data_IF_419044827910
#
_entry.id   IF_419044827910
#
_cell.length_a   1.000
_cell.length_b   1.000
_cell.length_c   1.000
_cell.angle_alpha   90.00
_cell.angle_beta   90.00
_cell.angle_gamma   90.00
#
_symmetry.space_group_name_H-M   'P 1'
#
loop_
_entity.id
_entity.type
_entity.pdbx_description
1 polymer ?
#
# COMPACT_ATOMS: atom_id res chain seq x y z
N UNK A 1 51.29 49.80 7.82
CA UNK A 1 50.68 48.89 7.21
C UNK A 1 49.91 49.47 6.17
N UNK A 2 49.57 49.35 5.34
CA UNK A 2 48.49 50.08 4.51
C UNK A 2 47.31 48.71 4.14
N UNK A 3 46.00 48.87 4.47
CA UNK A 3 45.39 47.81 4.68
C UNK A 3 45.06 47.11 3.11
N UNK A 4 45.45 46.07 3.33
CA UNK A 4 44.87 45.03 1.70
C UNK A 4 43.64 44.86 1.32
N UNK A 5 43.35 45.32 1.66
CA UNK A 5 41.40 45.38 0.87
C UNK A 5 41.57 46.66 0.06
N UNK A 6 42.07 46.38 -1.30
CA UNK A 6 41.66 46.74 -2.64
C UNK A 6 40.56 46.02 -3.11
N UNK A 7 39.28 46.68 -2.96
CA UNK A 7 37.83 45.59 -3.64
C UNK A 7 38.58 46.04 -5.23
N UNK A 8 38.23 44.73 -5.28
CA UNK A 8 38.49 44.88 -6.94
C UNK A 8 37.11 44.36 -7.35
N UNK A 9 36.27 45.25 -7.82
CA UNK A 9 35.05 45.42 -8.22
C UNK A 9 35.54 45.45 -9.88
N UNK A 10 35.70 44.11 -10.45
CA UNK A 10 35.57 43.86 -11.88
C UNK A 10 33.88 43.59 -12.22
N UNK A 11 33.58 44.61 -12.63
CA UNK A 11 32.15 44.49 -13.13
C UNK A 11 32.21 43.67 -14.16
N UNK A 12 31.31 42.90 -15.13
CA UNK A 12 31.48 42.10 -16.01
C UNK A 12 30.06 42.89 -17.20
N UNK A 13 30.44 43.32 -18.30
CA UNK A 13 29.68 43.80 -18.96
C UNK A 13 28.26 42.28 -19.47
N UNK A 14 27.01 42.51 -20.04
CA UNK A 14 25.76 41.56 -19.81
C UNK A 14 25.89 40.34 -20.90
N UNK A 15 26.95 40.60 -21.66
CA UNK A 15 27.01 39.60 -23.13
C UNK A 15 28.35 38.76 -22.75
N UNK A 16 29.47 39.00 -22.15
CA UNK A 16 30.62 38.19 -22.35
C UNK A 16 30.80 37.09 -21.45
N UNK A 17 30.93 35.77 -22.09
CA UNK A 17 31.23 34.24 -21.55
C UNK A 17 32.01 34.58 -21.10
N UNK A 18 32.66 34.04 -19.51
CA UNK A 18 34.23 34.13 -18.62
C UNK A 18 33.59 32.74 -18.55
N UNK A 19 34.96 32.01 -18.83
CA UNK A 19 35.53 30.29 -18.45
C UNK A 19 36.51 30.98 -17.37
N UNK A 20 36.24 30.54 -16.26
CA UNK A 20 37.24 30.38 -14.99
C UNK A 20 37.95 28.69 -14.98
N UNK A 21 39.36 28.67 -15.91
CA UNK A 21 40.05 27.36 -15.42
C UNK A 21 40.58 27.08 -14.07
N UNK A 22 40.55 25.90 -13.83
CA UNK A 22 41.11 25.69 -12.72
C UNK A 22 40.64 25.25 -11.78
N UNK A 23 41.42 25.58 -10.34
CA UNK A 23 40.77 25.67 -9.15
C UNK A 23 40.50 27.49 -8.51
N UNK A 24 39.33 27.16 -7.91
CA UNK A 24 38.86 28.37 -7.51
C UNK A 24 38.64 28.35 -6.15
N UNK A 25 38.88 28.47 -4.79
CA UNK A 25 37.91 29.29 -3.55
C UNK A 25 37.83 30.31 -3.29
N UNK A 26 37.08 30.76 -2.91
CA UNK A 26 35.91 31.36 -2.25
C UNK A 26 36.20 31.51 -0.78
N UNK A 27 36.60 32.39 0.47
CA UNK A 27 36.43 32.14 2.04
C UNK A 27 36.13 33.61 2.45
N UNK A 28 35.21 33.39 2.76
CA UNK A 28 34.53 34.88 3.40
C UNK A 28 34.36 34.73 4.84
N UNK A 29 34.69 35.75 5.69
CA UNK A 29 34.38 35.35 7.24
C UNK A 29 33.16 36.37 8.27
N UNK A 30 32.23 36.30 6.61
CA UNK A 30 31.21 36.55 6.95
C UNK A 30 29.66 36.06 6.47
N UNK A 31 29.78 36.39 5.00
CA UNK A 31 29.16 35.60 3.89
C UNK A 31 29.90 35.53 2.64
N UNK A 32 29.76 34.74 1.81
CA UNK A 32 29.88 34.78 0.59
C UNK A 32 27.99 35.02 0.13
N UNK A 33 27.88 35.48 -1.16
CA UNK A 33 26.45 35.14 -2.16
C UNK A 33 27.07 34.94 -3.36
N UNK A 34 26.42 34.07 -3.76
CA UNK A 34 25.63 34.00 -4.93
C UNK A 34 24.60 34.18 -5.54
N UNK A 35 24.51 34.95 -6.72
CA UNK A 35 23.20 35.09 -7.10
C UNK A 35 23.47 35.24 -8.77
N UNK A 36 22.42 34.85 -9.22
CA UNK A 36 21.83 34.70 -10.82
C UNK A 36 20.48 35.96 -11.04
N UNK A 37 20.81 36.35 -11.81
CA UNK A 37 19.47 37.47 -12.31
C UNK A 37 18.73 37.02 -13.68
N UNK A 38 19.19 36.07 -13.98
CA UNK A 38 18.91 35.20 -15.60
C UNK A 38 18.24 34.42 -14.98
N UNK A 39 17.75 33.67 -16.34
CA UNK A 39 16.92 32.24 -16.56
C UNK A 39 17.35 31.32 -15.58
N UNK A 40 19.25 30.97 -15.28
CA UNK A 40 18.97 29.66 -14.40
C UNK A 40 20.53 29.66 -13.78
N UNK A 41 20.87 29.31 -13.00
CA UNK A 41 21.94 28.99 -12.11
C UNK A 41 22.32 27.63 -11.93
N UNK A 42 23.24 27.33 -12.68
CA UNK A 42 23.44 25.86 -12.82
C UNK A 42 24.82 25.57 -12.11
N UNK A 43 24.63 24.66 -10.62
CA UNK A 43 25.87 23.93 -9.84
C UNK A 43 25.68 22.52 -10.76
N UNK A 44 26.88 22.35 -11.53
CA UNK A 44 27.06 20.72 -11.16
C UNK A 44 28.85 20.29 -11.38
N UNK A 45 28.51 19.31 -11.00
CA UNK A 45 30.03 18.61 -10.72
C UNK A 45 29.98 17.29 -11.83
N UNK A 46 30.89 17.56 -12.70
CA UNK A 46 31.32 16.32 -13.94
C UNK A 46 32.22 15.80 -13.50
N UNK A 47 32.61 14.45 -13.89
CA UNK A 47 33.87 13.66 -13.64
C UNK A 47 33.79 12.25 -12.96
N UNK A 48 34.81 11.39 -13.27
CA UNK A 48 34.31 10.38 -11.90
C UNK A 48 35.02 10.87 -11.05
N UNK A 49 33.82 10.04 -10.01
CA UNK A 49 34.45 10.42 -8.56
C UNK A 49 33.74 11.74 -8.24
N UNK A 50 33.43 12.81 -8.56
CA UNK A 50 32.95 14.13 -8.05
C UNK A 50 31.71 14.38 -7.28
N UNK A 51 31.69 15.21 -6.73
CA UNK A 51 30.68 14.92 -5.49
C UNK A 51 30.58 16.54 -5.58
N UNK A 52 29.26 17.15 -5.61
CA UNK A 52 28.54 18.63 -4.98
C UNK A 52 28.31 18.81 -3.48
N UNK A 53 29.37 19.02 -2.43
CA UNK A 53 28.96 19.32 -1.54
C UNK A 53 28.13 20.55 -0.97
N UNK A 54 26.94 19.95 -0.47
CA UNK A 54 25.84 21.02 0.26
C UNK A 54 26.36 21.08 1.93
N UNK A 55 27.43 21.36 2.35
CA UNK A 55 27.59 21.11 3.90
C UNK A 55 27.24 22.68 4.50
N UNK A 56 26.85 22.57 5.39
CA UNK A 56 25.60 23.92 6.28
C UNK A 56 25.93 23.06 7.71
N UNK A 57 26.42 23.69 8.62
CA UNK A 57 26.39 23.75 10.36
C UNK A 57 25.02 23.90 10.58
N UNK A 58 24.41 24.89 9.71
CA UNK A 58 22.85 25.19 10.31
C UNK A 58 21.98 24.51 9.53
N UNK A 59 21.63 25.49 7.79
CA UNK A 59 20.76 24.77 7.70
C UNK A 59 20.99 24.99 5.89
N UNK A 60 20.86 23.70 5.14
CA UNK A 60 20.98 24.21 3.34
C UNK A 60 18.99 23.97 2.81
N UNK A 61 19.03 25.00 2.19
CA UNK A 61 17.20 24.83 1.42
C UNK A 61 17.45 25.12 0.66
N UNK A 62 16.98 24.49 -0.45
CA UNK A 62 16.51 24.80 -2.22
C UNK A 62 15.03 25.03 -2.01
N UNK A 63 14.52 26.14 -2.63
CA UNK A 63 12.91 26.24 -2.39
C UNK A 63 12.84 26.56 -4.23
N UNK A 64 11.79 26.08 -5.04
CA UNK A 64 11.23 26.24 -6.01
C UNK A 64 9.72 26.29 -6.26
N UNK A 65 8.99 27.09 -6.11
CA UNK A 65 7.95 27.98 -5.72
C UNK A 65 7.10 27.15 -4.28
N UNK A 66 6.21 26.35 -4.32
CA UNK A 66 5.97 26.06 -2.96
C UNK A 66 6.92 24.85 -2.82
N UNK A 67 7.48 24.20 -3.85
CA UNK A 67 8.38 22.54 -3.47
C UNK A 67 9.89 23.33 -2.51
N UNK A 68 10.16 22.68 -1.99
CA UNK A 68 11.22 22.17 -0.85
C UNK A 68 12.04 21.35 -0.30
N UNK A 69 13.36 21.95 -0.48
CA UNK A 69 14.15 20.57 0.42
C UNK A 69 15.47 21.27 0.96
N UNK A 70 14.89 20.44 2.34
CA UNK A 70 15.31 21.14 3.69
C UNK A 70 16.37 20.29 4.21
N UNK A 71 17.76 20.43 4.32
CA UNK A 71 18.68 20.01 5.19
C UNK A 71 18.87 21.22 6.47
N UNK A 72 18.66 20.26 7.42
CA UNK A 72 18.62 20.70 9.00
C UNK A 72 19.46 19.95 9.70
N UNK A 73 20.24 20.59 9.96
CA UNK A 73 21.71 19.96 11.00
C UNK A 73 21.10 20.51 12.50
N UNK A 74 21.09 19.56 13.17
CA UNK A 74 20.81 19.63 14.90
C UNK A 74 21.72 18.17 15.14
N UNK A 75 21.57 18.93 16.66
CA UNK A 75 22.73 18.28 18.02
C UNK A 75 22.50 17.01 18.41
N UNK A 76 20.91 16.65 17.64
CA UNK A 76 20.40 15.39 18.51
C UNK A 76 19.98 14.33 17.10
N UNK A 77 19.60 15.03 16.38
CA UNK A 77 19.35 14.32 15.05
C UNK A 77 19.65 14.90 13.47
N UNK A 78 20.12 14.92 12.10
CA UNK A 78 20.02 15.89 11.30
C UNK A 78 18.66 15.06 10.22
N UNK A 79 18.24 16.59 10.10
CA UNK A 79 16.77 16.03 9.34
C UNK A 79 16.59 16.57 7.67
N UNK A 80 16.19 15.41 7.03
CA UNK A 80 16.02 15.78 5.87
C UNK A 80 14.52 15.93 5.33
N UNK A 81 14.41 17.18 4.64
CA UNK A 81 12.94 17.39 4.64
C UNK A 81 12.45 18.07 3.19
N UNK A 82 11.75 16.94 2.86
CA UNK A 82 11.32 17.35 0.72
C UNK A 82 9.52 17.53 1.00
N UNK A 83 9.45 18.87 0.32
CA UNK A 83 7.91 19.59 0.55
C UNK A 83 7.55 19.92 -0.93
N UNK A 84 6.45 19.58 -1.38
CA UNK A 84 5.88 19.53 -2.67
C UNK A 84 4.70 20.59 -2.93
N UNK A 85 3.90 21.13 -1.25
CA UNK A 85 3.00 21.94 -1.86
C UNK A 85 1.73 21.27 -2.22
N UNK A 86 0.38 21.08 -2.07
CA UNK A 86 -0.83 20.87 -2.43
C UNK A 86 -1.11 20.19 -3.19
N UNK A 87 -0.27 19.91 -4.51
CA UNK A 87 -0.80 19.37 -5.53
C UNK A 87 0.93 18.70 -6.10
N UNK A 88 2.00 18.99 -5.50
CA UNK A 88 3.41 18.41 -6.08
C UNK A 88 2.76 17.13 -5.97
N UNK A 89 4.13 16.53 -6.61
CA UNK A 89 4.58 15.57 -6.51
C UNK A 89 5.74 14.98 -6.09
N UNK A 90 6.69 14.10 -5.12
CA UNK A 90 7.75 14.06 -4.88
C UNK A 90 7.69 12.29 -5.44
N UNK A 91 8.77 12.40 -6.58
CA UNK A 91 9.19 11.06 -7.51
C UNK A 91 10.79 11.05 -7.33
N UNK A 92 10.97 9.77 -6.31
CA UNK A 92 11.99 8.78 -6.54
C UNK A 92 12.40 8.03 -7.03
N UNK A 93 13.53 7.74 -8.37
CA UNK A 93 13.60 6.73 -8.89
C UNK A 93 14.96 6.50 -8.61
N UNK A 94 15.27 5.16 -8.69
CA UNK A 94 16.41 4.30 -8.92
C UNK A 94 16.66 3.11 -9.79
N UNK A 95 17.48 3.31 -10.96
CA UNK A 95 17.69 2.37 -12.33
C UNK A 95 17.06 3.12 -13.53
N UNK A 96 17.07 2.28 -14.42
CA UNK A 96 16.72 2.18 -15.67
C UNK A 96 15.21 3.17 -15.64
N UNK A 97 14.99 4.10 -16.83
CA UNK A 97 13.51 4.82 -16.89
C UNK A 97 12.95 3.47 -17.07
N UNK A 98 11.38 3.13 -16.87
CA UNK A 98 10.82 1.99 -16.85
C UNK A 98 11.12 0.42 -16.36
N UNK A 99 12.37 0.79 -15.77
CA UNK A 99 12.85 -0.86 -15.09
C UNK A 99 13.13 -0.92 -13.42
N UNK A 100 13.25 0.66 -13.49
CA UNK A 100 14.10 1.08 -11.90
C UNK A 100 12.68 1.02 -10.54
N UNK A 101 13.42 0.92 -9.36
CA UNK A 101 12.62 1.09 -8.19
C UNK A 101 11.80 2.77 -8.12
N UNK A 102 10.49 2.85 -8.17
CA UNK A 102 10.14 4.26 -7.99
C UNK A 102 9.19 4.59 -6.66
N UNK A 103 9.50 5.31 -6.22
CA UNK A 103 8.17 5.63 -5.22
C UNK A 103 8.45 7.31 -5.58
N UNK A 104 6.79 7.31 -5.38
CA UNK A 104 6.21 8.55 -5.56
C UNK A 104 4.80 9.11 -4.38
N UNK A 105 5.46 10.11 -4.07
CA UNK A 105 4.39 10.51 -3.11
C UNK A 105 3.84 11.92 -3.51
N UNK A 106 2.08 11.86 -3.75
CA UNK A 106 1.17 12.58 -4.26
C UNK A 106 0.66 12.97 -2.81
N UNK A 107 -0.39 14.04 -2.91
CA UNK A 107 -1.35 14.75 -2.08
C UNK A 107 -1.75 13.78 -1.17
N UNK A 108 -2.47 13.14 -2.13
CA UNK A 108 -3.75 11.58 -1.51
C UNK A 108 -3.30 10.51 -1.38
N UNK A 109 -2.36 10.54 -2.19
CA UNK A 109 -1.55 9.27 -2.17
C UNK A 109 0.02 9.04 -1.82
N UNK A 110 0.78 7.39 -2.49
CA UNK A 110 1.87 7.15 -2.02
C UNK A 110 1.83 5.38 -3.14
N UNK A 111 3.03 5.88 -3.73
CA UNK A 111 2.85 4.47 -4.80
C UNK A 111 4.55 3.94 -4.28
N UNK A 112 5.04 2.61 -4.09
CA UNK A 112 5.92 1.95 -4.42
C UNK A 112 5.91 1.25 -5.28
N UNK A 113 6.78 1.01 -6.31
CA UNK A 113 6.63 -0.01 -8.05
C UNK A 113 8.11 0.13 -8.17
N UNK A 114 8.18 -1.37 -8.09
CA UNK A 114 9.82 -1.51 -8.83
C UNK A 114 9.33 -1.98 -10.14
N UNK A 115 10.27 -1.99 -11.50
CA UNK A 115 9.51 -2.34 -12.57
C UNK A 115 8.83 -1.72 -13.39
N UNK A 116 8.77 -2.48 -14.18
CA UNK A 116 7.81 -2.35 -15.75
C UNK A 116 6.66 -1.92 -14.85
N UNK A 117 5.77 -0.36 -14.84
CA UNK A 117 4.68 -0.12 -14.80
C UNK A 117 3.59 -0.78 -14.98
N UNK A 118 2.50 -1.14 -14.35
CA UNK A 118 1.32 -1.82 -14.41
C UNK A 118 1.95 -3.43 -14.68
N UNK A 119 3.46 -3.84 -14.55
CA UNK A 119 3.54 -5.44 -14.35
C UNK A 119 4.36 -5.85 -13.07
N UNK A 120 4.89 -4.87 -12.53
CA UNK A 120 5.82 -4.76 -11.72
C UNK A 120 5.28 -4.70 -10.04
N UNK A 121 5.58 -5.74 -8.67
CA UNK A 121 4.94 -5.41 -7.93
C UNK A 121 4.37 -4.17 -7.66
N UNK A 122 3.64 -3.77 -6.75
CA UNK A 122 3.05 -2.22 -6.44
C UNK A 122 2.46 -2.48 -5.20
N UNK A 123 3.23 -1.32 -4.13
CA UNK A 123 2.54 -0.82 -2.70
C UNK A 123 1.52 0.43 -3.03
N UNK A 124 0.26 0.37 -3.34
CA UNK A 124 -0.16 1.53 -3.08
C UNK A 124 -1.03 2.03 -1.77
N UNK A 125 -0.92 3.53 -1.15
CA UNK A 125 -1.60 3.62 -0.35
C UNK A 125 -2.51 5.04 -1.13
N UNK A 126 -3.79 5.06 -0.50
CA UNK A 126 -4.92 6.02 -0.63
C UNK A 126 -5.48 6.36 1.09
N UNK A 127 -6.08 7.25 0.46
CA UNK A 127 -6.39 8.19 1.94
C UNK A 127 -7.72 6.71 2.39
N UNK A 128 -7.97 6.28 1.24
CA UNK A 128 -9.26 5.14 2.18
C UNK A 128 -9.14 3.48 2.10
N UNK A 129 -7.67 3.58 1.51
CA UNK A 129 -7.20 2.17 1.06
C UNK A 129 -5.76 1.89 1.07
N UNK A 130 -5.13 0.79 1.08
CA UNK A 130 -3.85 -0.24 1.32
C UNK A 130 -3.88 -1.30 0.52
N UNK A 131 -3.35 -1.05 -0.67
CA UNK A 131 -3.12 -2.10 -1.84
C UNK A 131 -1.75 -2.75 -2.00
N UNK A 132 -1.14 -3.69 -2.31
CA UNK A 132 -0.27 -4.34 -2.45
C UNK A 132 -0.92 -5.55 -3.63
N UNK A 133 0.03 -5.51 -4.83
CA UNK A 133 0.10 -5.91 -5.61
C UNK A 133 1.19 -6.35 -6.52
N UNK A 134 1.34 -7.74 -6.87
CA UNK A 134 2.42 -8.57 -7.97
C UNK A 134 1.81 -8.99 -9.29
N UNK A 135 1.83 -7.94 -10.37
CA UNK A 135 1.62 -9.09 -11.42
C UNK A 135 0.62 -7.64 -12.06
N UNK A 136 -0.23 -7.79 -13.47
CA UNK A 136 -1.04 -7.08 -14.13
C UNK A 136 -2.08 -7.34 -13.46
N UNK A 137 -2.99 -6.02 -13.59
CA UNK A 137 -4.17 -5.80 -13.21
C UNK A 137 -5.32 -7.14 -13.64
N UNK A 138 -6.22 -7.56 -13.11
CA UNK A 138 -7.00 -8.95 -12.73
C UNK A 138 -6.01 -10.34 -12.93
N UNK A 139 -5.10 -10.39 -13.49
CA UNK A 139 -4.22 -11.17 -13.56
C UNK A 139 -2.99 -11.63 -12.46
N UNK A 140 -2.56 -10.80 -12.15
CA UNK A 140 -1.96 -10.85 -10.76
C UNK A 140 -2.25 -11.51 -9.67
N UNK A 141 -1.81 -11.20 -8.57
CA UNK A 141 -2.27 -11.51 -6.88
C UNK A 141 -2.31 -10.11 -6.38
N UNK A 142 -3.30 -9.72 -6.04
CA UNK A 142 -3.15 -8.59 -4.82
C UNK A 142 -3.92 -8.82 -3.86
N UNK A 143 -3.81 -7.73 -2.44
CA UNK A 143 -4.43 -7.46 -1.43
C UNK A 143 -5.04 -6.45 -1.45
N UNK A 144 -5.98 -5.45 -0.86
CA UNK A 144 -6.87 -4.57 -0.75
C UNK A 144 -7.68 -4.67 0.59
N UNK A 145 -7.02 -3.74 1.43
CA UNK A 145 -7.95 -3.21 2.89
C UNK A 145 -8.00 -2.00 2.91
N UNK A 146 -9.23 -1.68 3.16
CA UNK A 146 -10.08 -0.91 3.71
C UNK A 146 -10.82 -0.72 4.66
N UNK A 147 -11.18 0.70 5.67
CA UNK A 147 -11.93 0.43 7.02
C UNK A 147 -12.91 -0.48 7.06
N UNK A 148 -13.36 -1.40 6.08
CA UNK A 148 -15.04 -2.25 5.82
C UNK A 148 -14.37 -3.28 5.56
N UNK A 149 -13.45 -3.75 4.87
CA UNK A 149 -13.11 -4.60 4.32
C UNK A 149 -11.30 -5.16 3.99
N UNK A 150 -11.19 -6.58 3.74
CA UNK A 150 -9.93 -7.27 3.21
C UNK A 150 -9.68 -7.69 2.21
N UNK A 151 -9.66 -7.72 0.99
CA UNK A 151 -9.50 -8.40 -0.01
C UNK A 151 -8.31 -9.16 -0.57
N UNK A 152 -8.43 -10.16 -0.79
CA UNK A 152 -7.39 -11.19 -1.33
C UNK A 152 -7.83 -11.65 -2.82
N UNK A 153 -7.22 -11.43 -3.75
CA UNK A 153 -8.00 -11.36 -5.63
C UNK A 153 -6.40 -12.28 -6.06
N UNK A 154 -6.19 -13.19 -6.85
CA UNK A 154 -5.56 -13.89 -7.76
C UNK A 154 -6.21 -13.92 -8.64
N UNK A 155 -5.97 -14.13 -9.77
CA UNK A 155 -7.01 -13.88 -11.03
C UNK A 155 -8.20 -13.50 -10.97
N UNK A 156 -8.71 -14.57 -11.30
CA UNK A 156 -10.18 -15.34 -11.05
C UNK A 156 -10.55 -15.50 -10.26
N UNK A 157 -9.98 -15.53 -8.48
CA UNK A 157 -10.23 -16.14 -7.28
C UNK A 157 -10.13 -14.97 -6.53
N UNK A 158 -11.47 -15.17 -5.65
CA UNK A 158 -11.25 -13.59 -4.68
C UNK A 158 -11.72 -14.40 -3.08
N UNK A 159 -11.16 -13.52 -2.03
CA UNK A 159 -11.13 -13.95 -1.03
C UNK A 159 -11.15 -12.62 0.06
N UNK A 160 -13.06 -11.97 0.03
CA UNK A 160 -13.36 -10.59 0.77
C UNK A 160 -13.99 -11.12 2.46
N UNK A 161 -12.87 -10.44 3.24
CA UNK A 161 -13.10 -10.40 4.98
C UNK A 161 -14.04 -9.19 4.85
N UNK A 162 -15.28 -9.15 5.49
CA UNK A 162 -15.76 -7.86 5.81
C UNK A 162 -16.69 -8.15 7.15
N UNK A 163 -17.32 -6.51 7.19
CA UNK A 163 -18.27 -6.81 8.37
C UNK A 163 -19.64 -7.41 8.19
N UNK A 164 -19.94 -7.77 6.73
CA UNK A 164 -20.95 -8.44 6.51
C UNK A 164 -20.76 -10.18 6.75
N UNK A 165 -19.53 -10.41 6.82
CA UNK A 165 -18.92 -12.21 6.92
C UNK A 165 -17.75 -12.10 6.02
N UNK A 166 -17.51 -13.42 5.65
CA UNK A 166 -16.30 -13.99 4.60
C UNK A 166 -16.96 -13.96 3.04
N UNK A 167 -16.41 -13.89 2.10
CA UNK A 167 -16.85 -14.09 0.57
C UNK A 167 -15.50 -14.71 0.05
N UNK A 168 -16.14 -15.77 -0.61
CA UNK A 168 -14.92 -16.58 -1.79
C UNK A 168 -15.92 -16.38 -3.14
N UNK A 169 -14.88 -16.21 -4.34
CA UNK A 169 -15.55 -16.22 -5.07
C UNK A 169 -14.19 -17.13 -6.31
N UNK A 170 -14.83 -17.94 -7.04
CA UNK A 170 -13.44 -18.40 -8.18
C UNK A 170 -14.54 -18.51 -9.47
N UNK A 171 -14.57 -17.26 -10.45
CA UNK A 171 -14.94 -16.74 -11.69
C UNK A 171 -16.83 -16.22 -11.42
N UNK A 172 -16.41 -15.89 -10.21
CA UNK A 172 -17.98 -15.54 -9.69
C UNK A 172 -19.19 -16.67 -10.11
N UNK A 173 -18.55 -17.85 -10.62
CA UNK A 173 -19.35 -18.68 -10.88
C UNK A 173 -19.37 -19.89 -9.80
N UNK A 174 -18.47 -19.93 -8.61
CA UNK A 174 -18.60 -20.62 -7.55
C UNK A 174 -18.47 -20.03 -6.40
N UNK A 175 -19.40 -19.46 -5.56
CA UNK A 175 -19.18 -18.64 -4.70
C UNK A 175 -20.19 -19.40 -3.06
N UNK A 176 -18.89 -18.92 -2.00
CA UNK A 176 -19.28 -19.36 -0.76
C UNK A 176 -19.32 -18.19 0.17
N UNK A 177 -20.21 -17.74 0.96
CA UNK A 177 -20.40 -16.94 1.86
C UNK A 177 -20.71 -17.53 3.30
N UNK A 178 -20.22 -16.77 4.19
CA UNK A 178 -20.61 -17.19 5.79
C UNK A 178 -20.58 -16.02 5.95
N UNK A 179 -21.82 -15.92 7.07
CA UNK A 179 -22.57 -14.60 7.70
C UNK A 179 -23.21 -14.78 8.91
N UNK A 180 -23.28 -13.62 9.71
CA UNK A 180 -24.55 -14.04 11.32
C UNK A 180 -25.47 -14.77 10.91
N UNK A 181 -25.76 -14.74 9.85
CA UNK A 181 -27.38 -15.12 9.38
C UNK A 181 -26.90 -16.82 8.98
N UNK A 182 -26.09 -17.25 8.86
CA UNK A 182 -25.60 -18.57 7.63
C UNK A 182 -24.33 -18.38 6.92
N UNK A 183 -24.25 -19.85 6.51
CA UNK A 183 -23.66 -20.38 5.20
C UNK A 183 -23.87 -20.53 4.10
N UNK A 184 -23.37 -20.15 2.92
CA UNK A 184 -24.36 -20.22 1.76
C UNK A 184 -23.20 -20.68 0.48
N UNK A 185 -22.93 -22.03 0.12
CA UNK A 185 -22.30 -22.40 -1.12
C UNK A 185 -23.14 -22.40 -2.18
N UNK A 186 -22.74 -21.97 -3.10
CA UNK A 186 -23.60 -21.78 -4.33
C UNK A 186 -22.17 -22.41 -5.79
N UNK A 187 -22.42 -23.38 -6.53
CA UNK A 187 -22.03 -23.79 -7.78
C UNK A 187 -22.59 -23.85 -9.09
N UNK A 188 -22.58 -22.60 -9.93
CA UNK A 188 -23.36 -23.12 -11.28
C UNK A 188 -24.74 -23.58 -11.52
N UNK A 189 -25.26 -24.69 -10.88
CA UNK A 189 -26.68 -25.19 -10.42
C UNK A 189 -27.36 -25.81 -9.67
N UNK A 190 -26.14 -25.69 -7.91
CA UNK A 190 -26.42 -26.68 -6.85
C UNK A 190 -26.46 -25.01 -6.01
N UNK A 191 -27.05 -25.14 -5.08
CA UNK A 191 -26.84 -24.25 -4.10
C UNK A 191 -27.03 -25.10 -2.37
N UNK A 192 -26.05 -24.85 -1.24
CA UNK A 192 -26.76 -24.95 -0.37
C UNK A 192 -26.19 -24.17 0.92
N UNK A 193 -27.29 -23.93 1.80
CA UNK A 193 -27.41 -22.62 2.52
C UNK A 193 -27.89 -23.30 3.91
N UNK A 194 -27.47 -23.16 4.88
CA UNK A 194 -26.97 -23.34 6.29
C UNK A 194 -27.24 -22.32 7.27
N UNK A 195 -28.51 -21.91 7.71
CA UNK A 195 -29.50 -21.05 8.38
C UNK A 195 -29.33 -21.91 9.54
N UNK A 196 -30.32 -20.45 10.37
CA UNK A 196 -30.27 -20.57 11.90
C UNK A 196 -31.49 -21.39 12.08
N UNK A 197 -32.22 -21.50 10.96
CA UNK A 197 -33.74 -21.95 11.26
C UNK A 197 -33.58 -23.45 10.06
N UNK A 198 -32.36 -24.02 9.52
CA UNK A 198 -32.13 -25.54 9.27
C UNK A 198 -31.01 -25.75 7.69
N UNK A 199 -30.91 -26.41 7.11
CA UNK A 199 -30.33 -26.49 5.76
C UNK A 199 -31.07 -26.79 4.53
N UNK A 200 -31.45 -25.65 3.69
CA UNK A 200 -31.63 -26.19 2.19
C UNK A 200 -30.71 -26.40 1.42
N UNK A 201 -30.83 -27.40 0.18
CA UNK A 201 -30.13 -27.60 -1.01
C UNK A 201 -31.09 -27.18 -2.06
N UNK A 202 -30.85 -27.09 -3.02
CA UNK A 202 -31.41 -27.00 -4.22
C UNK A 202 -29.91 -27.60 -5.38
N UNK A 203 -30.75 -28.41 -6.59
CA UNK A 203 -30.11 -28.83 -7.48
C UNK A 203 -30.98 -29.30 -8.28
N UNK A 204 -30.27 -29.19 -9.73
CA UNK A 204 -31.49 -29.56 -10.93
C UNK A 204 -32.20 -30.67 -11.14
N UNK A 205 -31.78 -31.81 -10.41
CA UNK A 205 -32.60 -33.02 -10.49
C UNK A 205 -33.62 -33.18 -8.64
N UNK A 206 -33.16 -32.45 -7.97
CA UNK A 206 -34.13 -32.00 -6.61
C UNK A 206 -33.92 -31.34 -5.54
N UNK A 207 -34.58 -29.98 -5.09
CA UNK A 207 -34.65 -29.74 -4.12
C UNK A 207 -35.24 -30.34 -2.72
N UNK A 208 -34.27 -30.69 -1.72
CA UNK A 208 -34.65 -31.34 -0.66
C UNK A 208 -34.13 -30.19 1.00
N UNK A 209 -35.69 -29.55 1.02
CA UNK A 209 -35.31 -28.90 2.56
C UNK A 209 -35.73 -29.92 3.44
N UNK A 210 -34.35 -29.93 4.46
CA UNK A 210 -34.50 -30.47 6.07
C UNK A 210 -34.56 -29.29 7.31
N UNK A 211 -35.69 -29.43 7.52
CA UNK A 211 -36.15 -28.27 8.86
C UNK A 211 -35.15 -29.03 9.84
N UNK A 212 -33.89 -28.53 9.75
CA UNK A 212 -32.82 -29.22 10.74
C UNK A 212 -33.32 -29.22 12.49
N UNK A 213 -34.48 -28.94 12.87
CA UNK A 213 -35.19 -28.44 14.04
C UNK A 213 -35.85 -29.66 14.27
N UNK A 214 -36.69 -30.43 13.48
CA UNK A 214 -37.46 -31.69 13.55
C UNK A 214 -36.38 -32.70 13.27
N UNK A 215 -34.89 -32.93 12.34
CA UNK A 215 -34.42 -34.03 12.38
C UNK A 215 -33.52 -33.97 13.75
N UNK A 216 -33.08 -33.21 14.50
CA UNK A 216 -32.62 -32.62 15.62
C UNK A 216 -33.25 -33.70 16.59
N UNK A 217 -35.10 -32.80 16.81
CA UNK A 217 -35.62 -33.02 17.50
C UNK A 217 -36.25 -34.61 17.65
N UNK A 218 -36.14 -35.34 16.46
CA UNK A 218 -36.67 -36.78 15.77
C UNK A 218 -35.32 -37.72 16.46
N UNK A 219 -34.05 -37.33 16.09
CA UNK A 219 -32.76 -37.62 16.87
C UNK A 219 -33.08 -38.04 18.62
N UNK A 220 -32.80 -36.47 19.13
CA UNK A 220 -33.17 -36.48 20.27
C UNK A 220 -34.19 -37.21 21.35
N UNK A 221 -35.12 -36.92 20.09
CA UNK A 221 -36.81 -38.04 20.71
C UNK A 221 -36.77 -39.80 20.92
N UNK A 222 -35.80 -39.82 20.10
CA UNK A 222 -35.63 -41.32 19.34
C UNK A 222 -34.90 -41.97 20.56
N UNK A 223 -33.68 -41.14 20.50
CA UNK A 223 -32.70 -41.54 21.94
C UNK A 223 -33.36 -41.53 23.71
N UNK A 224 -34.06 -40.39 23.57
CA UNK A 224 -34.66 -40.58 25.06
C UNK A 224 -36.06 -41.80 25.05
N UNK A 225 -36.57 -42.07 24.16
CA UNK A 225 -37.50 -42.97 24.15
C UNK A 225 -36.70 -44.59 23.41
N UNK A 226 -35.60 -44.76 23.51
CA UNK A 226 -35.39 -46.02 24.03
C UNK A 226 -34.22 -46.11 25.23
N UNK A 227 -34.02 -45.13 25.72
CA UNK A 227 -33.72 -44.83 27.28
C UNK A 227 -34.53 -45.59 28.12
N UNK A 228 -35.59 -44.78 27.74
CA UNK A 228 -37.00 -45.06 28.28
C UNK A 228 -37.72 -46.63 28.44
N UNK A 229 -37.31 -47.19 27.38
CA UNK A 229 -37.74 -49.12 27.47
C UNK A 229 -36.67 -49.47 28.99
N UNK A 230 -36.99 -49.15 30.37
CA UNK A 230 -36.84 -49.51 31.64
C UNK A 230 -36.98 -50.63 31.52
N UNK A 231 -36.43 -51.92 31.98
CA UNK A 231 -36.52 -53.19 32.33
C UNK A 231 -37.11 -53.84 32.45
N UNK A 232 -38.34 -54.25 32.44
CA UNK A 232 -38.98 -55.09 33.11
C UNK A 232 -38.11 -56.41 33.64
N UNK A 233 -37.57 -56.25 34.64
CA UNK A 233 -36.47 -57.17 35.37
C UNK A 233 -37.77 -58.30 35.85
N UNK A 234 -38.19 -59.51 35.15
CA UNK A 234 -39.10 -60.45 35.41
C UNK A 234 -37.86 -61.25 36.84
N UNK A 235 -39.10 -60.83 37.99
CA UNK A 235 -37.84 -61.97 39.10
C UNK A 235 -38.67 -63.13 39.29
N UNK A 236 -37.97 -64.04 38.46
CA UNK A 236 -38.19 -65.65 38.76
C UNK A 236 -38.21 -66.17 39.67
N UNK A 237 -39.23 -66.13 40.66
CA UNK A 237 -39.24 -67.32 41.77
C UNK A 237 -39.38 -68.55 41.24
N UNK A 238 -37.90 -69.14 41.70
CA UNK A 238 -37.86 -70.93 41.82
C UNK A 238 -38.93 -71.36 43.04
N UNK A 239 -39.32 -72.33 42.95
CA UNK A 239 -40.49 -73.07 43.83
C UNK A 239 -39.11 -73.60 44.55
#
# INVERSE_FOLDING_TARGET
MPNPISQLEQSIESNETHDVLGSWCVTAAGGACLSCYGDDLILSSRGNGTNLFLDATGTASIYAGVAQLVLEASDIAGKVSVTSGTDGTIFLQSGLPDLGSVTTLEATSTTIQVGVPNLGPIIKLTMDSITLQVGPPGVGASITMNPTSITLKVGEVSLSLGVAGINESVLDVVTRAAAVSGHTLSAAETSAAIGVTGITTSAPISSNTADASAAFSAALSNDSADAMKTIKGGVVMIQ
#
